data_IF_972475144646
#
_entry.id   IF_972475144646
#
_cell.length_a   1.000
_cell.length_b   1.000
_cell.length_c   1.000
_cell.angle_alpha   90.00
_cell.angle_beta   90.00
_cell.angle_gamma   90.00
#
_symmetry.space_group_name_H-M   'P 1'
#
loop_
_entity.id
_entity.type
_entity.pdbx_description
1 polymer ?
#
# COMPACT_ATOMS: atom_id res chain seq x y z
N UNK A 1 -21.20 -4.05 7.63
CA UNK A 1 -20.73 -2.74 7.62
C UNK A 1 -19.37 -3.01 8.24
N UNK A 2 -18.27 -2.42 7.03
CA UNK A 2 -17.17 -2.59 7.61
C UNK A 2 -16.45 -2.49 8.76
N UNK A 3 -15.46 -3.29 9.77
CA UNK A 3 -14.77 -3.05 10.79
C UNK A 3 -13.88 -1.87 10.80
N UNK A 4 -13.15 -1.31 10.30
CA UNK A 4 -12.26 -0.74 10.48
C UNK A 4 -13.33 0.92 9.90
N UNK A 5 -13.93 1.01 10.09
CA UNK A 5 -14.95 2.37 9.54
C UNK A 5 -14.85 2.84 11.40
N UNK A 6 -15.12 1.99 12.38
CA UNK A 6 -15.32 2.42 13.62
C UNK A 6 -13.91 2.73 14.26
N UNK A 7 -12.66 2.64 13.57
CA UNK A 7 -11.49 2.81 14.10
C UNK A 7 -11.07 4.30 13.63
N UNK A 8 -9.67 4.02 14.41
CA UNK A 8 -9.11 5.75 13.58
C UNK A 8 -8.10 5.15 12.32
N UNK A 9 -8.21 6.12 11.39
CA UNK A 9 -7.80 5.74 10.12
C UNK A 9 -5.78 6.02 10.45
N UNK A 10 -5.48 5.21 10.42
CA UNK A 10 -4.23 5.06 10.31
C UNK A 10 -2.91 5.97 9.28
N UNK A 11 -1.81 6.64 9.65
CA UNK A 11 -1.19 7.49 8.82
C UNK A 11 -0.76 6.38 7.79
N UNK A 12 -1.24 7.34 6.45
CA UNK A 12 -0.43 6.57 4.89
C UNK A 12 0.65 8.43 4.49
N UNK A 13 1.20 7.53 3.75
CA UNK A 13 2.35 7.85 2.60
C UNK A 13 2.87 7.38 1.35
N UNK A 14 3.57 8.13 0.35
CA UNK A 14 3.92 7.59 -0.41
C UNK A 14 5.38 7.07 -0.07
N UNK A 15 5.94 6.13 -0.56
CA UNK A 15 7.77 6.21 -0.05
C UNK A 15 7.96 6.19 -1.66
N UNK A 16 9.08 6.78 -1.81
CA UNK A 16 9.83 6.23 -3.38
C UNK A 16 11.18 5.60 -2.59
N UNK A 17 11.39 4.36 -3.42
CA UNK A 17 12.60 3.40 -2.48
C UNK A 17 13.55 4.27 -4.28
N UNK A 18 15.28 4.60 -3.62
CA UNK A 18 16.00 4.78 -4.54
C UNK A 18 17.22 3.81 -4.27
N UNK A 19 16.64 3.25 -5.30
CA UNK A 19 17.74 1.85 -6.03
C UNK A 19 19.28 2.68 -6.38
N UNK A 20 19.99 1.83 -6.22
CA UNK A 20 21.40 1.88 -7.08
C UNK A 20 21.55 1.79 -8.67
N UNK A 21 20.55 1.80 -9.22
CA UNK A 21 20.13 1.43 -10.33
C UNK A 21 21.26 1.20 -11.41
N UNK A 22 22.22 1.87 -11.58
CA UNK A 22 23.36 1.76 -12.39
C UNK A 22 23.78 0.51 -12.29
N UNK A 23 24.06 0.04 -11.21
CA UNK A 23 24.24 -1.23 -10.48
C UNK A 23 23.65 -2.29 -10.76
N UNK A 24 22.52 -2.28 -10.97
CA UNK A 24 21.76 -3.27 -10.96
C UNK A 24 21.70 -3.80 -12.49
N UNK A 25 21.54 -5.47 -12.30
CA UNK A 25 21.58 -6.53 -13.49
C UNK A 25 20.39 -7.08 -13.85
N UNK A 26 19.44 -7.00 -12.40
CA UNK A 26 17.96 -7.48 -12.71
C UNK A 26 16.91 -6.64 -12.16
N UNK A 27 15.86 -6.47 -12.27
CA UNK A 27 15.09 -5.96 -11.31
C UNK A 27 14.70 -6.61 -9.78
N UNK A 28 14.58 -5.79 -8.90
CA UNK A 28 14.69 -6.09 -7.50
C UNK A 28 13.23 -6.15 -7.25
N UNK A 29 12.60 -7.30 -6.55
CA UNK A 29 11.01 -7.06 -6.11
C UNK A 29 11.24 -6.92 -4.42
N UNK A 30 10.52 -6.06 -4.19
CA UNK A 30 9.81 -5.52 -2.87
C UNK A 30 8.50 -5.79 -2.58
N UNK A 31 8.54 -7.03 -1.80
CA UNK A 31 6.83 -7.72 -1.04
C UNK A 31 6.32 -6.66 -0.66
N UNK A 32 4.92 -6.93 -0.55
CA UNK A 32 3.73 -6.21 -0.07
C UNK A 32 4.27 -6.49 2.05
N UNK A 33 3.88 -5.67 2.60
CA UNK A 33 4.37 -5.91 3.84
C UNK A 33 5.91 -5.30 4.32
N UNK A 34 6.19 -4.99 3.33
CA UNK A 34 7.72 -4.57 3.65
C UNK A 34 7.87 -3.69 4.30
N UNK A 35 8.57 -3.69 5.90
CA UNK A 35 8.58 -2.73 6.44
C UNK A 35 9.73 -1.16 6.00
N UNK A 36 8.89 -0.19 6.69
CA UNK A 36 9.52 0.96 6.50
C UNK A 36 9.30 1.84 7.79
N UNK A 37 10.43 2.52 7.79
CA UNK A 37 10.40 3.27 9.50
C UNK A 37 10.63 5.31 8.77
N UNK A 38 9.60 5.75 9.83
CA UNK A 38 10.27 7.27 9.39
C UNK A 38 11.21 7.46 10.70
N UNK A 39 11.75 8.94 10.25
CA UNK A 39 12.54 9.58 10.80
C UNK A 39 12.40 9.18 12.43
N UNK A 40 13.36 9.62 13.53
CA UNK A 40 12.77 9.90 14.79
C UNK A 40 12.02 11.15 14.81
N UNK A 41 10.51 10.72 15.51
CA UNK A 41 9.51 12.29 15.86
C UNK A 41 9.73 11.92 17.16
N UNK A 42 9.12 13.17 17.39
CA UNK A 42 8.51 13.91 18.86
C UNK A 42 9.95 13.54 20.07
N UNK A 43 9.81 13.92 21.59
CA UNK A 43 10.42 13.61 22.24
C UNK A 43 11.28 13.04 22.43
N UNK A 44 10.92 11.72 22.36
CA UNK A 44 11.08 10.50 22.86
C UNK A 44 12.26 9.67 21.51
N UNK A 45 12.02 10.69 20.32
CA UNK A 45 12.56 10.21 18.82
C UNK A 45 12.13 8.72 18.44
N UNK A 46 10.71 8.41 18.58
CA UNK A 46 10.13 7.09 18.38
C UNK A 46 10.16 7.22 16.87
N UNK A 47 10.42 5.90 16.47
CA UNK A 47 10.46 5.93 14.65
C UNK A 47 9.14 5.02 14.50
N UNK A 48 7.99 5.63 13.66
CA UNK A 48 7.41 5.47 13.14
C UNK A 48 7.06 3.96 12.00
N UNK A 49 6.71 2.88 12.30
CA UNK A 49 6.57 1.55 11.53
C UNK A 49 5.88 1.74 10.22
N UNK A 50 5.94 1.63 9.41
CA UNK A 50 5.06 1.69 8.07
C UNK A 50 4.80 0.32 7.49
N UNK A 51 4.32 -0.68 6.46
CA UNK A 51 4.61 -1.56 5.71
C UNK A 51 3.72 -0.94 4.24
N UNK A 52 4.09 -1.50 3.12
CA UNK A 52 4.20 -1.00 1.66
C UNK A 52 2.82 -1.90 1.71
N UNK A 53 2.27 -1.48 0.65
CA UNK A 53 0.39 -2.05 0.74
C UNK A 53 0.48 -2.31 -0.46
N UNK A 54 1.07 -2.69 -1.71
CA UNK A 54 1.29 -3.69 -2.28
C UNK A 54 3.07 -3.95 -2.45
N UNK A 55 3.00 -5.21 -3.67
CA UNK A 55 4.39 -5.65 -4.31
C UNK A 55 4.92 -4.36 -5.37
N UNK A 56 6.41 -3.81 -5.56
CA UNK A 56 6.62 -3.20 -6.40
C UNK A 56 8.01 -3.54 -6.79
N UNK A 57 8.07 -3.70 -8.18
CA UNK A 57 9.78 -3.86 -8.82
C UNK A 57 10.50 -2.78 -9.15
N UNK A 58 11.36 -2.98 -8.51
CA UNK A 58 12.38 -1.13 -8.99
C UNK A 58 13.60 -1.89 -10.16
N UNK A 59 13.16 -1.40 -11.10
CA UNK A 59 13.81 -1.29 -12.46
C UNK A 59 15.31 -1.17 -12.55
N UNK A 60 16.14 -1.54 -13.11
CA UNK A 60 17.17 -1.37 -13.38
C UNK A 60 17.50 0.30 -14.43
N UNK A 61 16.46 1.19 -13.86
CA UNK A 61 16.52 2.60 -14.78
C UNK A 61 15.95 3.45 -13.62
N UNK A 62 16.22 4.68 -14.38
CA UNK A 62 15.63 6.02 -14.12
C UNK A 62 15.11 6.93 -14.80
N UNK A 63 14.23 7.97 -13.98
CA UNK A 63 13.65 8.96 -15.45
C UNK A 63 14.71 10.03 -15.14
N UNK A 64 15.26 10.37 -16.21
CA UNK A 64 16.44 11.43 -16.39
C UNK A 64 15.81 13.00 -16.62
N UNK A 65 15.01 12.90 -17.79
CA UNK A 65 13.78 14.22 -17.56
C UNK A 65 12.48 13.55 -18.14
N UNK A 66 11.77 15.03 -18.04
CA UNK A 66 10.14 14.80 -18.24
C UNK A 66 10.47 16.52 -18.84
N UNK A 67 9.34 16.63 -20.14
CA UNK A 67 9.97 18.06 -20.96
C UNK A 67 8.67 18.12 -21.26
N UNK A 68 7.79 19.09 -21.98
CA UNK A 68 6.72 19.48 -22.82
C UNK A 68 7.63 20.18 -23.75
N UNK A 69 6.81 19.90 -24.53
CA UNK A 69 7.18 20.70 -25.95
C UNK A 69 6.36 20.54 -27.12
N UNK A 70 6.13 21.68 -28.07
CA UNK A 70 5.35 21.46 -29.26
C UNK A 70 5.73 21.09 -30.48
N UNK A 71 5.42 20.31 -31.03
CA UNK A 71 5.94 19.68 -32.43
C UNK A 71 5.29 20.44 -33.40
N UNK A 72 5.98 20.05 -34.49
CA UNK A 72 5.81 21.35 -35.66
C UNK A 72 4.24 21.58 -36.51
N UNK A 73 3.15 20.78 -36.27
CA UNK A 73 1.89 20.77 -35.98
C UNK A 73 1.15 21.16 -35.04
N UNK A 74 1.80 21.70 -33.92
CA UNK A 74 1.17 22.44 -33.24
C UNK A 74 0.99 22.07 -31.76
N UNK A 75 0.99 20.24 -31.49
CA UNK A 75 0.63 19.59 -30.95
C UNK A 75 1.29 19.54 -29.21
N UNK A 76 1.00 19.53 -28.00
CA UNK A 76 1.25 19.10 -27.35
C UNK A 76 2.71 18.06 -27.25
N UNK A 77 3.74 17.76 -26.94
CA UNK A 77 4.68 16.70 -26.63
C UNK A 77 5.48 16.74 -25.41
N UNK A 78 4.88 15.26 -24.61
CA UNK A 78 5.56 15.24 -23.69
C UNK A 78 6.90 13.87 -23.71
N UNK A 79 8.03 14.34 -23.68
CA UNK A 79 9.47 13.41 -23.64
C UNK A 79 9.60 13.20 -22.56
N UNK A 80 9.62 11.65 -22.42
CA UNK A 80 10.38 11.19 -20.93
C UNK A 80 11.20 9.92 -21.30
N UNK A 81 12.26 10.75 -20.91
CA UNK A 81 13.70 10.11 -21.12
C UNK A 81 14.22 9.14 -20.06
N UNK A 82 14.72 7.99 -20.44
CA UNK A 82 14.80 6.78 -19.48
C UNK A 82 16.54 6.84 -19.92
N UNK A 83 17.22 7.00 -18.68
CA UNK A 83 18.81 5.61 -18.35
C UNK A 83 19.14 4.46 -17.91
N UNK A 84 19.25 3.88 -18.34
CA UNK A 84 19.45 2.46 -18.29
C UNK A 84 20.57 1.80 -17.96
N UNK A 85 20.30 0.88 -16.92
CA UNK A 85 21.62 0.31 -16.63
C UNK A 85 22.66 -0.33 -17.54
N UNK A 86 23.59 -0.18 -17.69
CA UNK A 86 25.04 -1.01 -18.41
C UNK A 86 25.06 -2.34 -18.40
N UNK A 87 24.71 -2.75 -16.79
CA UNK A 87 25.10 -4.09 -16.58
C UNK A 87 23.77 -4.85 -16.93
N UNK A 88 22.61 -4.24 -16.72
CA UNK A 88 21.41 -4.79 -16.65
C UNK A 88 21.27 -5.89 -18.48
N UNK A 89 20.42 -6.91 -18.29
CA UNK A 89 20.60 -7.87 -19.37
C UNK A 89 18.87 -7.62 -20.02
N UNK A 90 18.82 -6.55 -20.85
CA UNK A 90 17.29 -6.00 -20.82
C UNK A 90 16.47 -6.88 -21.74
N UNK A 91 16.81 -7.79 -22.61
CA UNK A 91 16.40 -8.78 -22.88
C UNK A 91 15.59 -9.73 -21.72
N UNK A 92 15.80 -9.36 -20.47
CA UNK A 92 15.43 -10.50 -19.43
C UNK A 92 14.49 -9.42 -18.73
N UNK A 93 14.60 -8.06 -18.92
CA UNK A 93 13.78 -7.22 -18.09
C UNK A 93 12.14 -7.17 -18.42
N UNK A 94 11.19 -6.70 -17.86
CA UNK A 94 10.23 -7.30 -17.91
C UNK A 94 9.73 -5.34 -17.74
N UNK A 95 9.33 -4.53 -18.47
CA UNK A 95 8.68 -3.61 -18.88
C UNK A 95 7.45 -3.36 -19.42
N UNK A 96 6.45 -4.67 -18.92
CA UNK A 96 4.84 -4.85 -19.19
C UNK A 96 4.15 -3.98 -18.80
N UNK A 97 5.28 -2.99 -17.52
CA UNK A 97 4.29 -2.08 -16.99
C UNK A 97 5.46 -1.60 -16.41
N UNK A 98 5.44 -0.13 -16.25
CA UNK A 98 6.34 1.20 -15.36
C UNK A 98 5.89 2.05 -14.76
N UNK A 99 5.01 1.83 -13.88
CA UNK A 99 4.62 2.62 -12.69
C UNK A 99 5.29 3.95 -12.37
N UNK A 100 4.36 5.23 -12.40
CA UNK A 100 4.78 6.23 -12.26
C UNK A 100 3.86 6.68 -10.87
N UNK A 101 4.48 7.75 -9.85
CA UNK A 101 3.19 8.21 -9.28
C UNK A 101 4.04 10.28 -9.34
N UNK A 102 2.21 10.74 -9.36
CA UNK A 102 2.74 11.88 -9.71
C UNK A 102 3.21 13.01 -8.18
N UNK A 103 4.23 13.51 -8.01
CA UNK A 103 4.54 13.89 -7.14
C UNK A 103 4.55 15.39 -7.14
N UNK A 104 3.39 15.93 -7.34
CA UNK A 104 2.81 17.40 -7.44
C UNK A 104 1.62 17.99 -6.57
N UNK A 105 1.15 19.16 -6.95
CA UNK A 105 0.07 19.11 -6.01
C UNK A 105 -1.03 19.21 -6.55
N UNK A 106 -2.09 19.10 -6.51
CA UNK A 106 -3.36 18.89 -6.74
C UNK A 106 -3.71 19.09 -8.08
N UNK A 107 -3.91 20.53 -8.59
CA UNK A 107 -4.08 20.88 -9.85
C UNK A 107 -3.22 19.96 -10.86
N UNK A 108 -1.74 20.40 -10.68
CA UNK A 108 -0.94 19.67 -11.78
C UNK A 108 -1.01 18.66 -11.68
N UNK A 109 -0.89 17.71 -10.47
CA UNK A 109 -0.92 15.74 -10.52
C UNK A 109 -2.59 15.65 -11.49
N UNK A 110 -3.36 16.17 -11.29
CA UNK A 110 -4.92 15.85 -11.75
C UNK A 110 -4.39 15.93 -13.64
N UNK A 111 -4.04 17.37 -13.86
CA UNK A 111 -3.86 17.97 -14.83
C UNK A 111 -2.90 17.06 -15.93
N UNK A 112 -2.13 16.09 -14.96
CA UNK A 112 -1.02 15.23 -15.46
C UNK A 112 -1.79 14.18 -15.86
N UNK A 113 -2.25 13.41 -14.77
CA UNK A 113 -3.09 12.78 -14.91
C UNK A 113 -4.06 12.50 -15.77
N UNK A 114 -4.66 13.32 -16.25
CA UNK A 114 -5.68 13.76 -17.43
C UNK A 114 -5.14 13.56 -19.01
N UNK A 115 -3.58 14.34 -18.66
CA UNK A 115 -2.92 14.06 -19.66
C UNK A 115 -2.69 12.40 -20.61
N UNK A 116 -1.90 12.26 -19.57
CA UNK A 116 -1.53 10.88 -19.75
C UNK A 116 -3.05 9.47 -20.33
N UNK A 117 -3.40 9.90 -19.05
CA UNK A 117 -5.02 9.05 -19.19
C UNK A 117 -5.97 8.72 -20.12
N UNK A 118 -6.15 10.65 -20.76
CA UNK A 118 -7.39 10.40 -21.42
C UNK A 118 -6.62 11.49 -22.48
N UNK A 119 -5.95 11.98 -22.34
CA UNK A 119 -5.06 12.82 -23.75
C UNK A 119 -4.13 12.73 -24.71
N UNK A 120 -3.85 11.07 -24.36
CA UNK A 120 -2.59 10.61 -25.14
C UNK A 120 -3.46 10.63 -26.53
N UNK A 121 -2.73 10.66 -27.37
CA UNK A 121 -3.50 10.19 -28.81
C UNK A 121 -2.28 9.37 -29.62
N UNK A 122 -0.89 8.99 -29.05
CA UNK A 122 0.40 9.06 -29.78
C UNK A 122 1.30 8.76 -28.69
N UNK A 123 1.91 7.48 -28.96
CA UNK A 123 3.59 7.39 -28.43
C UNK A 123 4.67 6.87 -29.50
N UNK A 124 5.51 7.50 -29.28
CA UNK A 124 6.59 7.46 -30.03
C UNK A 124 7.68 6.80 -29.12
N UNK A 125 8.83 5.63 -29.87
CA UNK A 125 9.38 5.24 -29.26
C UNK A 125 11.43 6.04 -29.92
N UNK A 126 12.37 6.38 -29.15
CA UNK A 126 13.29 6.35 -29.92
C UNK A 126 14.44 5.47 -28.99
N UNK A 127 15.34 4.68 -29.64
CA UNK A 127 16.45 4.09 -29.03
C UNK A 127 18.00 4.41 -29.44
N UNK A 128 18.68 4.51 -29.21
CA UNK A 128 20.14 4.49 -29.46
C UNK A 128 20.78 3.87 -30.80
N UNK A 129 20.52 4.95 -31.72
CA UNK A 129 21.12 4.24 -33.34
C UNK A 129 20.04 4.71 -34.14
N UNK A 130 18.47 4.94 -33.70
CA UNK A 130 17.67 5.09 -34.37
C UNK A 130 17.80 6.39 -35.18
N UNK A 131 17.63 6.82 -36.20
CA UNK A 131 17.72 7.96 -37.08
C UNK A 131 16.15 8.56 -36.61
N UNK A 132 15.53 8.03 -36.69
CA UNK A 132 14.11 8.55 -36.56
C UNK A 132 13.36 7.58 -35.40
N UNK A 133 12.38 8.44 -34.61
CA UNK A 133 11.08 8.21 -33.56
C UNK A 133 10.56 6.79 -34.20
N UNK A 134 10.12 5.97 -33.89
CA UNK A 134 8.87 4.54 -34.15
C UNK A 134 7.79 5.11 -33.85
N UNK A 135 6.83 4.77 -34.09
CA UNK A 135 5.51 4.50 -33.11
C UNK A 135 5.42 2.97 -32.82
N UNK A 136 4.87 3.46 -31.48
CA UNK A 136 5.09 2.68 -29.98
C UNK A 136 3.00 1.94 -29.85
N UNK A 137 2.81 1.24 -30.00
CA UNK A 137 1.46 0.62 -29.65
C UNK A 137 1.63 0.08 -28.27
N UNK A 138 1.75 1.13 -27.28
CA UNK A 138 1.44 1.89 -26.07
C UNK A 138 0.13 2.53 -25.89
N UNK A 139 -0.32 2.58 -24.34
CA UNK A 139 -0.90 3.62 -23.55
C UNK A 139 -0.52 3.20 -22.37
N UNK A 140 -1.10 4.72 -21.21
CA UNK A 140 -0.98 4.36 -20.01
C UNK A 140 -2.65 4.18 -19.63
N UNK A 141 -2.65 3.83 -18.19
CA UNK A 141 -3.16 3.15 -17.29
C UNK A 141 -3.24 3.97 -15.84
N UNK A 142 -4.79 4.10 -15.34
CA UNK A 142 -4.68 4.55 -14.37
C UNK A 142 -4.40 3.51 -12.74
N UNK A 143 -3.69 3.51 -11.80
CA UNK A 143 -3.28 2.47 -11.06
C UNK A 143 -3.76 2.80 -9.88
N UNK A 144 -3.98 2.09 -8.86
CA UNK A 144 -4.56 2.34 -7.49
C UNK A 144 -6.48 1.96 -7.39
N UNK A 145 -6.83 1.38 -8.39
CA UNK A 145 -8.13 0.83 -8.48
C UNK A 145 -8.37 -0.34 -8.33
N UNK A 146 -7.23 -0.86 -8.40
CA UNK A 146 -7.37 -2.89 -8.45
C UNK A 146 -7.61 -3.49 -7.05
N UNK A 147 -7.89 -4.26 -6.43
CA UNK A 147 -8.05 -5.20 -5.59
C UNK A 147 -6.96 -5.36 -4.71
N UNK A 148 -5.34 -5.90 -5.49
CA UNK A 148 -4.28 -5.55 -5.08
C UNK A 148 -3.97 -4.40 -4.53
N UNK A 149 -4.37 -3.20 -5.09
CA UNK A 149 -4.08 -1.89 -4.77
C UNK A 149 -4.46 -1.58 -3.56
N UNK A 150 -5.37 -2.27 -2.59
CA UNK A 150 -6.28 -1.87 -1.38
C UNK A 150 -4.78 -1.66 -0.10
N UNK A 151 -5.24 -0.12 0.47
CA UNK A 151 -3.95 0.01 1.62
C UNK A 151 -4.38 -1.01 2.84
N UNK A 152 -5.96 -1.09 2.85
CA UNK A 152 -6.13 -2.25 4.06
C UNK A 152 -6.07 -3.38 3.45
N UNK A 153 -6.05 -4.22 4.55
CA UNK A 153 -6.03 -5.61 4.20
C UNK A 153 -8.16 -6.30 3.98
N UNK A 154 -8.53 -7.05 2.60
CA UNK A 154 -10.09 -6.89 2.83
C UNK A 154 -10.33 -7.86 3.79
N UNK A 155 -11.59 -7.40 4.38
CA UNK A 155 -11.95 -8.00 5.28
C UNK A 155 -13.35 -9.41 4.96
N UNK A 156 -13.19 -10.20 5.29
CA UNK A 156 -14.24 -11.44 4.69
C UNK A 156 -16.00 -10.82 4.28
N UNK A 157 -16.28 -9.77 4.92
CA UNK A 157 -17.16 -9.15 4.92
C UNK A 157 -17.98 -8.00 4.23
N UNK A 158 -16.67 -7.13 3.15
CA UNK A 158 -17.08 -5.92 3.24
C UNK A 158 -17.67 -5.80 1.76
N UNK A 159 -18.39 -4.94 0.85
CA UNK A 159 -18.19 -4.49 0.00
C UNK A 159 -16.68 -3.50 -0.73
N UNK A 160 -16.51 -4.05 -1.40
CA UNK A 160 -14.62 -3.54 -1.62
C UNK A 160 -14.92 -1.81 -2.44
N UNK A 161 -15.96 -1.38 -2.98
CA UNK A 161 -16.64 -0.24 -3.37
C UNK A 161 -16.81 0.91 -1.94
N UNK A 162 -17.32 0.24 -0.72
CA UNK A 162 -16.92 1.23 0.03
C UNK A 162 -15.35 1.45 0.46
N UNK A 163 -14.42 0.32 0.35
CA UNK A 163 -13.43 0.44 0.56
C UNK A 163 -12.62 1.88 -0.09
N UNK A 164 -13.18 1.72 -1.10
CA UNK A 164 -12.51 2.52 -2.29
C UNK A 164 -12.77 3.70 -2.23
N UNK A 165 -14.41 4.04 -2.02
CA UNK A 165 -14.65 5.66 -1.49
C UNK A 165 -13.69 6.03 -0.51
N UNK A 166 -13.74 5.29 0.92
CA UNK A 166 -12.75 5.51 2.24
C UNK A 166 -11.77 6.11 1.81
N UNK A 167 -10.57 5.27 0.93
CA UNK A 167 -9.67 5.40 0.49
C UNK A 167 -9.21 6.62 -0.05
N UNK A 168 -10.25 6.76 -1.43
CA UNK A 168 -10.25 8.27 -2.15
C UNK A 168 -10.46 8.89 -1.28
N UNK A 169 -11.08 9.49 -0.02
CA UNK A 169 -11.49 10.32 0.84
C UNK A 169 -10.09 10.69 1.64
N UNK A 170 -9.86 9.62 1.95
CA UNK A 170 -8.46 9.51 3.42
C UNK A 170 -7.08 10.08 2.62
N UNK A 171 -6.86 8.93 1.33
CA UNK A 171 -5.74 9.21 0.98
C UNK A 171 -5.46 9.25 -0.43
N UNK A 172 -6.05 10.16 -1.04
CA UNK A 172 -6.14 10.59 -2.61
C UNK A 172 -4.64 10.44 -3.86
N UNK A 173 -3.61 10.31 -2.64
CA UNK A 173 -2.30 9.98 -3.47
C UNK A 173 -2.33 8.54 -4.16
N UNK A 174 -2.96 7.69 -3.42
CA UNK A 174 -2.79 6.54 -3.64
C UNK A 174 -3.46 6.31 -5.46
N UNK A 175 -3.87 7.16 -5.63
CA UNK A 175 -5.29 7.73 -7.15
C UNK A 175 -3.82 8.32 -8.45
N UNK A 176 -3.14 8.95 -7.72
CA UNK A 176 -1.92 9.63 -8.41
C UNK A 176 -0.93 8.53 -9.04
N UNK A 177 -0.90 7.46 -9.50
CA UNK A 177 -0.51 6.53 -10.32
C UNK A 177 -0.93 6.33 -11.78
N UNK A 178 0.00 5.93 -12.45
CA UNK A 178 -0.40 5.35 -13.63
C UNK A 178 0.65 4.42 -14.08
N UNK A 179 0.57 3.76 -15.14
CA UNK A 179 1.45 2.87 -15.21
C UNK A 179 1.90 2.42 -17.13
N UNK A 180 2.60 2.94 -17.79
CA UNK A 180 3.36 2.88 -18.72
C UNK A 180 3.27 1.58 -19.47
N UNK A 181 2.31 1.37 -20.23
CA UNK A 181 2.30 -0.07 -20.99
C UNK A 181 2.60 -0.84 -22.44
N UNK A 182 3.26 -1.58 -23.03
CA UNK A 182 3.34 -1.42 -24.78
C UNK A 182 4.69 -1.80 -24.86
N UNK A 183 5.87 -1.58 -23.95
CA UNK A 183 7.15 -1.58 -24.06
C UNK A 183 7.08 -3.30 -23.84
N UNK A 184 6.49 -4.21 -23.46
CA UNK A 184 6.65 -5.81 -24.05
C UNK A 184 6.92 -6.42 -25.19
N UNK A 185 6.00 -5.53 -26.43
CA UNK A 185 6.65 -5.69 -27.72
C UNK A 185 7.66 -4.82 -28.04
N UNK A 186 8.39 -4.39 -27.16
CA UNK A 186 9.85 -3.88 -27.65
C UNK A 186 11.23 -4.68 -27.60
N UNK A 187 11.38 -5.06 -29.16
CA UNK A 187 12.57 -6.06 -28.77
C UNK A 187 14.19 -4.53 -28.41
N UNK A 188 14.49 -4.75 -27.48
CA UNK A 188 15.52 -3.71 -26.75
C UNK A 188 16.89 -4.45 -27.16
N UNK A 189 17.98 -3.36 -27.60
CA UNK A 189 19.32 -3.84 -27.76
C UNK A 189 19.70 -4.67 -26.21
N UNK A 190 20.86 -5.95 -26.23
CA UNK A 190 21.29 -6.10 -25.42
C UNK A 190 22.27 -5.01 -24.56
N UNK A 191 22.97 -4.02 -25.46
CA UNK A 191 23.49 -2.44 -24.89
C UNK A 191 22.19 -1.52 -24.93
N UNK A 192 21.59 -0.71 -23.79
CA UNK A 192 20.72 0.10 -23.83
C UNK A 192 20.69 0.87 -22.85
N UNK A 193 21.87 1.72 -23.49
CA UNK A 193 22.34 3.06 -22.59
C UNK A 193 20.89 4.37 -21.86
N UNK A 194 19.63 4.68 -22.90
CA UNK A 194 19.15 4.71 -22.74
C UNK A 194 17.80 4.69 -23.80
N UNK A 195 16.61 4.90 -23.16
CA UNK A 195 15.17 5.14 -24.57
C UNK A 195 14.48 6.13 -23.82
N UNK A 196 13.45 6.83 -24.76
CA UNK A 196 12.88 7.82 -24.81
C UNK A 196 11.42 7.72 -25.69
N UNK A 197 10.47 8.24 -24.52
CA UNK A 197 9.46 7.93 -25.25
C UNK A 197 8.55 9.48 -25.50
N UNK A 198 8.36 9.43 -26.77
CA UNK A 198 7.67 10.73 -26.78
C UNK A 198 5.85 10.47 -26.85
N UNK A 199 4.97 11.11 -26.08
CA UNK A 199 3.80 11.54 -26.25
C UNK A 199 2.86 12.38 -26.02
N UNK A 200 2.54 12.11 -27.45
CA UNK A 200 1.82 13.27 -28.56
C UNK A 200 0.33 13.69 -27.88
N UNK A 201 -0.13 14.56 -27.92
CA UNK A 201 -1.17 14.75 -26.52
C UNK A 201 -2.06 14.97 -28.00
N UNK A 202 -3.86 14.93 -27.80
CA UNK A 202 -4.66 15.31 -28.37
C UNK A 202 -4.96 16.21 -28.76
N UNK A 203 -4.82 16.77 -27.79
CA UNK A 203 -5.09 18.23 -27.26
C UNK A 203 -4.39 19.23 -27.13
N UNK A 204 -4.25 20.37 -26.47
CA UNK A 204 -2.83 21.03 -26.38
C UNK A 204 -2.96 20.97 -24.89
N UNK A 205 -1.86 21.42 -24.32
CA UNK A 205 -1.60 21.69 -22.88
C UNK A 205 -1.69 22.88 -23.19
N UNK A 206 -2.97 23.32 -21.77
CA UNK A 206 -3.18 24.38 -22.05
C UNK A 206 -2.93 25.34 -20.84
N UNK A 207 -2.51 24.42 -19.67
CA UNK A 207 -2.41 24.51 -18.38
C UNK A 207 -1.00 25.56 -18.22
N UNK A 208 -0.80 26.79 -17.51
CA UNK A 208 0.11 27.38 -16.84
C UNK A 208 1.38 26.53 -16.21
N UNK A 209 1.07 25.22 -15.92
CA UNK A 209 1.89 24.06 -15.04
C UNK A 209 2.95 23.95 -15.89
N UNK A 210 4.41 24.37 -15.91
CA UNK A 210 5.40 23.59 -15.94
C UNK A 210 5.78 22.37 -15.52
N UNK A 211 5.92 21.49 -15.43
CA UNK A 211 6.28 20.19 -14.80
C UNK A 211 7.79 19.64 -15.47
N UNK A 212 8.17 18.67 -14.92
CA UNK A 212 9.70 18.36 -14.58
C UNK A 212 9.66 16.82 -14.25
N UNK A 213 10.62 16.09 -14.53
CA UNK A 213 11.18 14.46 -13.48
C UNK A 213 10.73 14.79 -12.20
N UNK A 214 10.99 15.46 -11.80
CA UNK A 214 10.67 15.69 -9.99
C UNK A 214 8.86 15.42 -10.16
N UNK A 215 8.46 16.05 -10.96
CA UNK A 215 6.82 15.21 -10.41
C UNK A 215 6.21 14.15 -10.84
N UNK A 216 7.29 13.48 -12.09
CA UNK A 216 6.94 11.83 -12.05
C UNK A 216 8.02 11.16 -10.87
N UNK A 217 7.82 9.92 -10.52
CA UNK A 217 8.71 9.50 -9.64
C UNK A 217 8.71 8.31 -9.81
N UNK A 218 9.39 7.16 -10.12
CA UNK A 218 9.37 5.92 -10.16
C UNK A 218 9.39 5.15 -8.94
N UNK A 219 9.53 4.13 -9.13
CA UNK A 219 10.05 3.26 -7.57
C UNK A 219 9.17 3.85 -6.34
N UNK A 220 7.83 4.20 -6.75
CA UNK A 220 6.97 4.67 -5.87
C UNK A 220 5.88 3.75 -5.10
N UNK A 221 5.63 3.37 -3.41
CA UNK A 221 4.61 2.95 -3.37
C UNK A 221 3.93 3.43 -2.12
N UNK A 222 2.87 2.96 -1.81
CA UNK A 222 2.04 3.40 -0.79
C UNK A 222 2.07 2.82 -0.09
N UNK A 223 2.50 3.27 1.48
CA UNK A 223 2.70 2.84 2.71
C UNK A 223 1.66 3.31 4.13
N UNK A 224 1.50 2.09 4.49
CA UNK A 224 0.63 2.48 5.62
C UNK A 224 1.07 2.14 7.08
N UNK A 225 0.62 3.17 8.05
CA UNK A 225 0.85 2.69 9.83
C UNK A 225 -0.07 1.77 10.19
N UNK A 226 0.63 0.70 9.44
CA UNK A 226 -0.21 -0.85 10.10
C UNK A 226 1.07 -2.11 10.02
N UNK A 227 1.27 -2.54 11.51
CA UNK A 227 2.74 -3.80 11.34
C UNK A 227 2.24 -4.90 12.29
N UNK A 228 2.66 -6.07 11.58
CA UNK A 228 2.19 -6.72 12.87
C UNK A 228 3.19 -6.79 14.37
N UNK A 229 2.13 -7.16 15.43
CA UNK A 229 2.79 -7.11 16.52
C UNK A 229 2.35 -8.77 17.31
N UNK A 230 2.80 -9.11 18.41
CA UNK A 230 2.83 -10.00 19.10
C UNK A 230 2.14 -9.39 20.59
N UNK A 231 1.46 -9.71 20.82
CA UNK A 231 1.16 -10.23 22.63
C UNK A 231 1.68 -10.81 23.72
N UNK A 232 2.05 -10.10 24.77
CA UNK A 232 2.14 -11.00 25.57
C UNK A 232 1.40 -11.76 25.74
N UNK A 233 1.71 -13.22 26.58
CA UNK A 233 0.98 -14.27 26.65
C UNK A 233 -0.51 -14.20 27.73
N UNK A 234 -1.67 -14.29 27.13
CA UNK A 234 -2.52 -13.99 28.40
C UNK A 234 -3.03 -15.68 28.85
N UNK A 235 -2.98 -15.49 30.12
CA UNK A 235 -3.10 -16.56 30.59
C UNK A 235 -4.65 -16.76 31.48
N UNK A 236 -5.50 -17.52 31.12
CA UNK A 236 -7.12 -17.07 31.36
C UNK A 236 -7.18 -17.48 33.36
N UNK A 237 -8.46 -16.76 33.52
CA UNK A 237 -8.28 -16.76 34.88
C UNK A 237 -10.03 -16.69 34.90
N UNK A 238 -10.21 -17.73 35.48
CA UNK A 238 -12.30 -17.98 35.89
C UNK A 238 -13.05 -16.63 36.55
N UNK A 239 -11.80 -15.95 37.12
CA UNK A 239 -12.21 -14.65 37.87
C UNK A 239 -12.66 -13.41 37.06
N UNK A 240 -11.73 -13.16 35.48
CA UNK A 240 -11.70 -12.12 34.66
C UNK A 240 -12.70 -12.51 33.83
N UNK A 241 -13.52 -11.16 33.34
CA UNK A 241 -14.82 -11.41 32.08
C UNK A 241 -13.84 -10.86 30.53
N UNK A 242 -12.91 -9.68 31.21
CA UNK A 242 -12.38 -8.75 30.42
C UNK A 242 -10.50 -8.42 30.08
N UNK A 243 -9.56 -9.18 29.47
CA UNK A 243 -8.25 -9.25 29.63
C UNK A 243 -7.48 -7.66 28.33
N UNK A 244 -7.08 -7.23 29.35
CA UNK A 244 -6.36 -6.17 28.63
C UNK A 244 -4.93 -6.64 28.29
N UNK A 245 -4.88 -6.75 26.88
CA UNK A 245 -4.01 -6.88 25.95
C UNK A 245 -2.83 -5.78 25.98
N UNK A 246 -1.71 -6.58 25.63
CA UNK A 246 -0.54 -5.85 25.53
C UNK A 246 0.46 -5.89 24.80
N UNK A 247 0.77 -5.46 23.47
CA UNK A 247 2.06 -5.49 22.56
C UNK A 247 3.05 -5.56 23.69
N UNK A 248 4.09 -6.86 22.61
CA UNK A 248 5.13 -7.83 23.29
C UNK A 248 6.48 -5.98 22.95
N UNK A 249 7.50 -6.57 23.91
CA UNK A 249 8.38 -6.05 23.52
C UNK A 249 8.45 -4.45 22.72
N UNK A 250 7.38 -3.86 23.45
CA UNK A 250 7.15 -1.84 22.83
C UNK A 250 7.85 -1.20 23.76
N UNK A 251 8.89 -0.28 23.32
CA UNK A 251 9.60 0.37 24.69
C UNK A 251 9.04 1.72 24.69
N UNK A 252 8.74 1.82 23.12
CA UNK A 252 7.90 3.29 23.31
C UNK A 252 7.36 4.15 23.53
N UNK A 253 6.11 3.81 24.14
CA UNK A 253 4.86 3.98 24.55
C UNK A 253 4.22 4.60 23.74
N UNK A 254 4.34 4.41 22.55
CA UNK A 254 3.28 4.75 20.93
C UNK A 254 3.20 4.19 20.61
N UNK A 255 2.37 2.98 20.39
CA UNK A 255 2.15 1.48 20.13
C UNK A 255 0.65 1.02 20.32
N UNK A 256 -0.09 1.05 19.79
CA UNK A 256 -1.58 0.87 19.94
C UNK A 256 -2.19 -0.41 19.24
N UNK A 257 -2.74 -1.33 19.87
CA UNK A 257 -3.36 -2.08 18.99
C UNK A 257 -4.39 -1.74 17.59
N UNK A 258 -4.62 -1.71 16.66
CA UNK A 258 -5.22 -1.50 15.84
C UNK A 258 -6.43 -2.67 15.26
N UNK A 259 -5.69 -4.27 15.53
CA UNK A 259 -6.52 -5.47 15.09
C UNK A 259 -6.10 -6.54 16.19
N UNK A 260 -7.07 -7.32 16.34
CA UNK A 260 -6.56 -8.71 17.01
C UNK A 260 -6.90 -9.40 15.58
N UNK A 261 -5.85 -10.27 14.96
CA UNK A 261 -6.18 -10.97 13.82
C UNK A 261 -6.35 -12.48 14.07
N UNK A 262 -5.98 -13.06 15.49
CA UNK A 262 -5.97 -14.55 15.59
C UNK A 262 -5.77 -14.76 16.92
N UNK A 263 -6.61 -15.55 17.41
CA UNK A 263 -6.46 -15.92 18.81
C UNK A 263 -6.67 -17.36 19.37
N UNK A 264 -5.74 -18.16 19.95
CA UNK A 264 -5.42 -19.09 19.58
C UNK A 264 -5.05 -20.20 21.18
N UNK A 265 -5.55 -20.96 21.59
CA UNK A 265 -5.38 -21.57 23.42
C UNK A 265 -4.12 -22.34 23.14
N UNK A 266 -3.13 -22.89 23.81
CA UNK A 266 -2.50 -23.63 24.41
C UNK A 266 -2.59 -24.94 23.84
N UNK A 267 -4.15 -25.12 24.33
CA UNK A 267 -5.03 -26.54 23.54
C UNK A 267 -5.16 -26.64 21.90
N UNK A 268 -4.35 -25.64 21.41
CA UNK A 268 -4.83 -25.69 19.98
C UNK A 268 -6.62 -24.97 19.54
N UNK A 269 -7.11 -24.44 20.56
CA UNK A 269 -8.52 -23.93 20.10
C UNK A 269 -8.34 -22.68 19.42
N UNK A 270 -8.80 -22.44 17.95
CA UNK A 270 -9.36 -21.25 17.69
C UNK A 270 -10.13 -20.56 18.17
N UNK A 271 -10.17 -19.33 18.54
CA UNK A 271 -11.35 -18.58 18.64
C UNK A 271 -11.87 -17.88 17.73
N UNK A 272 -12.90 -17.98 17.48
CA UNK A 272 -13.63 -16.88 15.76
C UNK A 272 -13.84 -15.46 16.59
N UNK A 273 -13.51 -14.70 15.32
CA UNK A 273 -14.45 -13.18 16.06
C UNK A 273 -15.66 -13.39 15.86
N UNK A 274 -16.56 -12.92 17.14
CA UNK A 274 -17.39 -12.65 17.32
C UNK A 274 -18.35 -12.19 16.11
N UNK A 275 -17.60 -10.72 15.43
CA UNK A 275 -18.53 -10.06 14.45
C UNK A 275 -18.41 -10.67 13.21
N UNK A 276 -17.92 -12.10 12.29
CA UNK A 276 -17.14 -12.75 11.68
C UNK A 276 -18.59 -13.80 11.93
N UNK A 277 -18.96 -14.53 12.94
CA UNK A 277 -19.75 -15.46 13.34
C UNK A 277 -21.19 -14.85 12.89
N UNK A 278 -21.37 -13.69 13.41
CA UNK A 278 -22.66 -13.18 13.77
C UNK A 278 -22.93 -12.82 11.84
N UNK A 279 -21.95 -12.23 10.84
CA UNK A 279 -21.85 -12.00 9.73
C UNK A 279 -22.42 -13.06 8.91
N UNK A 280 -21.54 -14.40 9.26
CA UNK A 280 -22.56 -15.82 8.42
C UNK A 280 -23.45 -16.05 8.67
N UNK A 281 -24.22 -15.59 9.59
CA UNK A 281 -25.70 -16.00 9.49
C UNK A 281 -25.78 -17.08 10.89
N UNK A 282 -24.69 -17.33 11.96
CA UNK A 282 -24.97 -18.69 12.73
C UNK A 282 -25.50 -18.12 13.62
N UNK A 283 -26.35 -16.73 14.30
CA UNK A 283 -26.77 -16.90 15.33
C UNK A 283 -28.33 -17.36 14.62
N UNK A 284 -28.60 -16.86 13.41
CA UNK A 284 -29.95 -17.29 12.39
C UNK A 284 -29.84 -18.61 12.18
N UNK A 285 -28.87 -19.22 12.38
CA UNK A 285 -28.55 -20.79 12.07
C UNK A 285 -28.81 -22.01 13.51
N UNK A 286 -29.10 -20.78 14.78
CA UNK A 286 -28.46 -21.62 15.90
C UNK A 286 -27.57 -21.94 16.19
N UNK A 287 -26.35 -22.17 15.83
CA UNK A 287 -25.11 -22.85 15.96
C UNK A 287 -24.53 -21.46 16.52
N UNK A 288 -24.08 -21.87 17.92
CA UNK A 288 -23.27 -21.13 18.32
C UNK A 288 -21.47 -21.34 17.95
N UNK A 289 -20.48 -20.87 18.06
CA UNK A 289 -19.41 -21.28 18.45
C UNK A 289 -18.65 -21.71 19.78
N UNK A 290 -17.92 -22.72 19.73
CA UNK A 290 -17.97 -23.08 20.96
C UNK A 290 -16.72 -22.04 21.77
N UNK A 291 -15.94 -21.35 20.55
CA UNK A 291 -15.10 -20.84 21.11
C UNK A 291 -15.31 -19.31 20.39
N UNK A 292 -15.76 -17.71 20.99
CA UNK A 292 -15.10 -16.80 20.31
C UNK A 292 -14.72 -15.69 20.95
N UNK A 293 -14.56 -14.70 19.92
CA UNK A 293 -13.59 -13.47 21.26
C UNK A 293 -14.44 -12.32 20.18
N UNK A 294 -14.12 -11.26 21.22
CA UNK A 294 -14.73 -9.94 20.85
C UNK A 294 -13.65 -8.91 21.09
N UNK A 295 -13.26 -8.21 20.79
CA UNK A 295 -12.49 -6.87 21.19
C UNK A 295 -13.69 -5.39 21.70
N UNK A 296 -12.79 -4.68 22.77
CA UNK A 296 -13.44 -3.50 23.08
C UNK A 296 -12.14 -2.36 23.76
N UNK A 297 -12.30 -1.25 22.58
CA UNK A 297 -10.87 -0.28 22.93
C UNK A 297 -11.84 0.50 23.88
N UNK A 298 -11.11 1.07 24.88
CA UNK A 298 -11.10 2.07 25.91
C UNK A 298 -10.07 3.13 25.74
N UNK A 299 -10.30 4.38 25.65
CA UNK A 299 -8.95 5.23 25.87
C UNK A 299 -8.38 5.17 27.12
N UNK A 300 -7.77 5.19 27.10
CA UNK A 300 -6.21 5.07 28.29
C UNK A 300 -5.78 6.01 29.26
N UNK A 301 -5.27 6.54 30.06
CA UNK A 301 -5.10 7.67 30.75
C UNK A 301 -4.03 8.15 30.19
N UNK A 302 -2.97 7.56 29.26
CA UNK A 302 -1.83 8.42 28.35
C UNK A 302 -2.47 8.90 27.30
N UNK A 303 -3.91 8.75 27.14
CA UNK A 303 -4.75 9.47 26.10
C UNK A 303 -4.62 8.32 24.48
N UNK A 304 -3.80 7.10 24.48
CA UNK A 304 -3.62 6.17 23.57
C UNK A 304 -4.96 5.05 23.84
N UNK A 305 -5.04 4.49 23.24
CA UNK A 305 -5.83 3.49 23.26
C UNK A 305 -5.82 2.19 23.42
N UNK A 306 -6.44 1.61 24.57
CA UNK A 306 -6.44 -0.13 25.14
C UNK A 306 -7.73 -0.65 24.84
N UNK A 307 -7.08 -2.12 24.06
CA UNK A 307 -7.40 -3.09 23.48
C UNK A 307 -7.67 -3.91 24.65
N UNK A 308 -9.12 -4.42 24.82
CA UNK A 308 -9.56 -5.60 25.77
C UNK A 308 -10.00 -6.82 25.11
N UNK A 309 -9.56 -7.88 25.45
CA UNK A 309 -10.09 -9.15 24.97
C UNK A 309 -11.58 -9.70 25.67
N UNK A 310 -12.69 -9.81 25.45
CA UNK A 310 -13.81 -10.43 25.92
C UNK A 310 -13.65 -12.04 24.73
N UNK A 311 -14.02 -12.92 25.70
CA UNK A 311 -13.85 -14.40 25.37
C UNK A 311 -15.49 -14.71 25.72
N UNK A 312 -16.25 -16.08 24.63
CA UNK A 312 -17.45 -16.81 25.10
C UNK A 312 -17.38 -17.62 24.18
N UNK A 313 -18.40 -18.58 24.27
CA UNK A 313 -19.04 -18.95 23.97
C UNK A 313 -19.12 -20.34 24.37
N UNK A 314 -19.93 -21.65 24.12
CA UNK A 314 -20.50 -22.52 24.82
C UNK A 314 -19.59 -23.31 25.35
N UNK A 315 -18.61 -23.27 25.44
CA UNK A 315 -17.43 -23.61 26.36
C UNK A 315 -17.26 -22.81 27.83
N UNK A 316 -17.47 -21.77 27.28
CA UNK A 316 -17.75 -20.87 28.52
C UNK A 316 -19.08 -20.58 29.49
N UNK A 317 -19.90 -20.81 28.97
CA UNK A 317 -21.33 -21.24 29.50
C UNK A 317 -21.44 -22.05 30.35
N UNK A 318 -20.61 -23.28 29.95
CA UNK A 318 -20.90 -24.39 30.35
C UNK A 318 -19.80 -24.99 31.57
N UNK A 319 -18.91 -23.40 31.40
CA UNK A 319 -18.15 -23.58 32.46
C UNK A 319 -17.04 -24.70 32.42
N UNK A 320 -16.84 -25.23 31.33
CA UNK A 320 -15.34 -25.96 30.73
C UNK A 320 -13.97 -25.27 30.51
N UNK A 321 -13.81 -24.47 30.44
CA UNK A 321 -13.23 -23.42 29.82
C UNK A 321 -11.74 -23.69 31.19
N UNK A 322 -10.52 -24.65 30.86
CA UNK A 322 -9.19 -24.74 31.94
C UNK A 322 -9.29 -23.70 32.24
N UNK A 323 -9.20 -23.82 33.65
CA UNK A 323 -7.95 -22.97 34.35
C UNK A 323 -6.80 -23.00 34.29
N UNK A 324 -5.94 -21.60 34.10
CA UNK A 324 -4.93 -21.54 33.31
C UNK A 324 -4.23 -21.48 32.41
N UNK A 325 -5.06 -21.91 31.01
CA UNK A 325 -4.92 -21.77 29.87
C UNK A 325 -4.79 -20.59 29.45
N UNK A 326 -3.52 -20.70 28.50
CA UNK A 326 -2.81 -19.84 27.77
C UNK A 326 -2.74 -19.31 26.49
N UNK A 327 -3.03 -18.03 26.16
CA UNK A 327 -3.61 -17.72 24.65
C UNK A 327 -2.24 -16.51 24.06
N UNK A 328 -2.29 -17.23 22.70
CA UNK A 328 -1.39 -16.78 22.00
C UNK A 328 -1.78 -16.05 20.87
N UNK A 329 -2.05 -14.65 20.67
CA UNK A 329 -2.73 -13.80 20.02
C UNK A 329 -1.49 -13.00 18.86
N UNK A 330 -2.31 -13.13 17.66
CA UNK A 330 -1.52 -12.34 16.58
C UNK A 330 -2.22 -10.82 16.40
N UNK A 331 -1.56 -9.97 16.11
CA UNK A 331 -2.02 -8.47 15.92
C UNK A 331 -1.51 -7.62 15.00
N UNK A 332 -2.53 -6.72 14.80
CA UNK A 332 -2.19 -5.76 13.72
C UNK A 332 -1.78 -4.42 15.10
N UNK A 333 -0.62 -3.14 15.03
CA UNK A 333 -0.38 -2.47 15.56
C UNK A 333 -0.39 -1.19 14.53
N UNK A 334 -0.30 0.27 15.67
CA UNK A 334 -0.20 1.34 14.93
C UNK A 334 0.18 2.29 15.71
N UNK A 335 1.14 3.66 15.26
CA UNK A 335 1.88 4.33 16.04
C UNK A 335 0.70 5.50 16.31
N UNK A 336 -0.87 5.44 16.33
CA UNK A 336 -1.76 6.29 16.49
C UNK A 336 -1.86 7.46 15.54
N UNK A 337 -1.83 8.31 16.76
CA UNK A 337 -1.62 9.75 16.29
C UNK A 337 -0.29 10.49 16.27
N UNK A 338 0.65 9.77 16.55
CA UNK A 338 2.08 9.97 16.41
C UNK A 338 2.83 11.03 15.39
N UNK A 339 2.55 10.01 13.70
CA UNK A 339 2.99 10.43 12.72
C UNK A 339 1.98 11.17 12.33
N UNK A 340 0.87 11.74 12.62
CA UNK A 340 0.34 12.65 12.00
C UNK A 340 0.68 13.81 11.99
#
# INVERSE_FOLDING_TARGET
LWPHYLRTIPSMSVVEFTPVWREMKEPMRIARGFEVNSRPIGEKGTRCRYTTTKEITLQPLALEHARLSTDPDGRSVISLRFSCSHLAHWSRVDLSQIPFYFNADAPLACAMHEAFTMNTARLWLRLPGDGDRRPMDGYFTALGFGDDDRLWPKGDSSFSGYQLLLEYFTFREKFMFMGLRGLEAVIFPSELPWFEIDVVLAERWEHDFSFTEKHLRLNCVPVINLFPLESDPLTLNSLQTEYMLRPMRVQDGHTEIYTVDSVMSSSQHTYVPFSSFRHKGGMMRHEAPEYYYHTRVRRGPSGLHNTWLILGGEAFDNHTVPEDESLSLTLTGTNGQLPR
#
